data_IF_239919706341
#
_entry.id   IF_239919706341
#
_cell.length_a   1.000
_cell.length_b   1.000
_cell.length_c   1.000
_cell.angle_alpha   90.00
_cell.angle_beta   90.00
_cell.angle_gamma   90.00
#
_symmetry.space_group_name_H-M   'P 1'
#
loop_
_entity.id
_entity.type
_entity.pdbx_description
1 polymer ?
#
# COMPACT_ATOMS: atom_id res chain seq x y z
N UNK A 1 5.18 29.52 -31.93
CA UNK A 1 4.10 28.75 -31.67
C UNK A 1 4.72 27.11 -31.48
N UNK A 2 5.07 26.85 -30.03
CA UNK A 2 5.32 25.85 -30.19
C UNK A 2 4.60 24.89 -29.84
N UNK A 3 4.87 23.22 -30.27
CA UNK A 3 3.89 22.02 -30.38
C UNK A 3 3.47 21.89 -28.87
N UNK A 4 2.33 21.48 -28.72
CA UNK A 4 2.34 20.96 -27.22
C UNK A 4 2.14 19.50 -27.36
N UNK A 5 3.25 18.35 -27.32
CA UNK A 5 3.39 17.31 -27.02
C UNK A 5 2.41 16.51 -26.61
N UNK A 6 1.08 15.79 -26.80
CA UNK A 6 0.64 15.20 -25.96
C UNK A 6 0.75 13.95 -25.42
N UNK A 7 0.91 14.46 -24.03
CA UNK A 7 1.33 13.20 -22.64
C UNK A 7 0.05 12.44 -23.21
N UNK A 8 -0.16 11.55 -23.65
CA UNK A 8 -0.82 10.04 -23.77
C UNK A 8 -0.70 9.31 -22.60
N UNK A 9 -1.59 9.76 -21.56
CA UNK A 9 -1.80 8.89 -20.51
C UNK A 9 -2.40 7.45 -20.76
N UNK A 10 -1.31 6.68 -20.54
CA UNK A 10 -2.17 5.32 -20.64
C UNK A 10 -3.40 5.54 -19.34
N UNK A 11 -4.55 5.21 -20.02
CA UNK A 11 -5.98 4.44 -19.32
C UNK A 11 -5.34 3.40 -18.21
N UNK A 12 -5.11 3.47 -17.48
CA UNK A 12 -4.86 2.12 -16.42
C UNK A 12 -6.42 1.60 -16.61
N UNK A 13 -6.15 0.56 -16.51
CA UNK A 13 -7.40 0.02 -17.00
C UNK A 13 -8.10 -0.21 -15.95
N UNK A 14 -9.45 -0.25 -16.11
CA UNK A 14 -10.40 -0.38 -14.51
C UNK A 14 -10.41 -1.39 -13.95
N UNK A 15 -10.27 -1.28 -12.19
CA UNK A 15 -10.48 -2.76 -11.56
C UNK A 15 -11.63 -3.21 -11.44
N UNK A 16 -11.21 -4.56 -12.12
CA UNK A 16 -12.76 -5.84 -11.99
C UNK A 16 -13.03 -6.27 -10.46
N UNK A 17 -14.14 -5.76 -9.75
CA UNK A 17 -14.89 -6.36 -8.98
C UNK A 17 -14.87 -8.34 -8.63
N UNK A 18 -14.30 -8.67 -7.89
CA UNK A 18 -14.94 -9.69 -8.01
C UNK A 18 -16.53 -10.22 -7.56
N UNK A 19 -16.98 -11.61 -8.38
CA UNK A 19 -18.25 -11.60 -8.21
C UNK A 19 -19.37 -11.34 -7.06
N UNK A 20 -18.86 -11.84 -5.82
CA UNK A 20 -19.02 -11.55 -4.22
C UNK A 20 -19.58 -10.13 -4.03
N UNK A 21 -18.50 -9.28 -4.80
CA UNK A 21 -19.41 -7.66 -4.69
C UNK A 21 -20.35 -7.30 -5.29
N UNK A 22 -20.83 -8.13 -6.03
CA UNK A 22 -22.55 -8.25 -6.57
C UNK A 22 -23.53 -8.61 -5.31
N UNK A 23 -22.86 -9.09 -4.65
CA UNK A 23 -23.97 -9.90 -3.91
C UNK A 23 -24.29 -9.44 -2.21
N UNK A 24 -25.50 -8.74 -2.26
CA UNK A 24 -26.13 -8.06 -1.47
C UNK A 24 -25.59 -8.19 0.02
N UNK A 25 -25.47 -9.09 0.83
CA UNK A 25 -25.46 -10.29 2.59
C UNK A 25 -23.87 -9.48 2.42
N UNK A 26 -22.89 -9.58 1.64
CA UNK A 26 -21.53 -9.36 1.30
C UNK A 26 -21.04 -7.80 2.12
N UNK A 27 -22.15 -6.94 2.28
CA UNK A 27 -22.08 -5.57 2.62
C UNK A 27 -22.84 -5.33 4.38
N UNK A 28 -23.17 -6.59 4.79
CA UNK A 28 -23.72 -6.78 5.93
C UNK A 28 -23.05 -7.57 6.97
N UNK A 29 -22.53 -7.01 7.76
CA UNK A 29 -21.98 -8.15 8.90
C UNK A 29 -22.61 -9.19 9.21
N UNK A 30 -21.75 -10.32 8.87
CA UNK A 30 -23.07 -11.79 9.04
C UNK A 30 -23.21 -12.01 10.59
N UNK A 31 -24.01 -12.58 11.05
CA UNK A 31 -24.11 -12.85 13.04
C UNK A 31 -23.38 -14.35 12.79
N UNK A 32 -23.39 -15.17 11.72
CA UNK A 32 -22.37 -16.13 12.10
C UNK A 32 -20.86 -16.17 12.35
N UNK A 33 -19.92 -16.76 13.04
CA UNK A 33 -18.34 -16.05 13.23
C UNK A 33 -17.91 -16.93 12.04
N UNK A 34 -18.34 -17.99 11.82
CA UNK A 34 -17.47 -18.71 10.71
C UNK A 34 -17.94 -17.65 9.56
N UNK A 35 -18.93 -17.52 9.05
CA UNK A 35 -19.47 -17.11 7.96
C UNK A 35 -19.15 -15.96 7.90
N UNK A 36 -18.73 -14.97 9.38
CA UNK A 36 -18.18 -13.59 9.52
C UNK A 36 -16.82 -13.89 8.67
N UNK A 37 -15.61 -14.77 9.36
CA UNK A 37 -14.61 -14.88 9.16
C UNK A 37 -14.24 -15.47 7.58
N UNK A 38 -14.90 -15.77 6.71
CA UNK A 38 -15.32 -15.94 5.41
C UNK A 38 -15.59 -15.15 4.64
N UNK A 39 -15.94 -14.01 5.07
CA UNK A 39 -16.72 -12.64 4.82
C UNK A 39 -16.07 -11.59 4.77
N UNK A 40 -15.13 -11.53 6.22
CA UNK A 40 -13.43 -10.82 6.19
C UNK A 40 -12.48 -11.47 5.50
N UNK A 41 -12.38 -12.45 5.07
CA UNK A 41 -11.07 -13.14 4.56
C UNK A 41 -11.81 -12.73 3.13
N UNK A 42 -12.90 -12.61 2.33
CA UNK A 42 -12.89 -12.28 1.09
C UNK A 42 -13.10 -10.48 0.70
N UNK A 43 -13.22 -9.78 1.74
CA UNK A 43 -13.24 -7.92 2.05
C UNK A 43 -11.68 -7.77 2.13
N UNK A 44 -10.61 -8.51 2.80
CA UNK A 44 -8.99 -8.41 2.70
C UNK A 44 -8.60 -8.85 1.49
N UNK A 45 -9.17 -9.62 0.84
CA UNK A 45 -8.49 -9.99 -0.47
C UNK A 45 -8.86 -8.93 -1.56
N UNK A 46 -10.11 -8.81 -1.31
CA UNK A 46 -10.34 -7.17 -2.19
C UNK A 46 -10.20 -5.88 -1.59
N UNK A 47 -9.84 -5.38 -0.35
CA UNK A 47 -9.06 -4.51 -0.47
C UNK A 47 -7.87 -4.43 -0.68
N UNK A 48 -7.24 -5.37 -0.65
CA UNK A 48 -5.37 -5.66 -1.01
C UNK A 48 -5.33 -5.51 -2.66
N UNK A 49 -6.28 -5.91 -3.28
CA UNK A 49 -6.09 -6.04 -4.65
C UNK A 49 -6.46 -5.11 -5.23
N UNK A 50 -7.22 -4.19 -4.83
CA UNK A 50 -8.24 -2.60 -4.91
C UNK A 50 -6.99 -1.53 -4.44
N UNK A 51 -6.39 -1.84 -3.51
CA UNK A 51 -5.22 -0.78 -3.07
C UNK A 51 -4.08 -1.18 -3.90
N UNK A 52 -3.66 -2.17 -4.15
CA UNK A 52 -2.34 -2.47 -5.06
C UNK A 52 -3.17 -2.11 -6.61
N UNK A 53 -4.01 -2.01 -7.35
CA UNK A 53 -4.14 -1.65 -8.38
C UNK A 53 -4.54 0.36 -8.41
N UNK A 54 -4.72 0.68 -7.55
CA UNK A 54 -5.03 1.95 -7.59
C UNK A 54 -3.52 2.42 -7.12
N UNK A 55 -2.58 2.35 -6.22
CA UNK A 55 -1.52 2.17 -5.34
C UNK A 55 -2.52 3.03 -3.87
N UNK A 56 -3.03 2.83 -3.23
CA UNK A 56 -3.57 3.00 -1.87
C UNK A 56 -2.96 2.39 -1.05
N UNK A 57 -1.98 3.26 -0.32
CA UNK A 57 -0.98 2.96 0.73
C UNK A 57 -1.50 3.24 2.04
N UNK A 58 -2.91 4.08 2.35
CA UNK A 58 -3.40 4.57 3.66
C UNK A 58 -4.81 4.97 3.15
N UNK A 59 -5.60 4.46 3.99
CA UNK A 59 -7.01 4.67 4.05
C UNK A 59 -7.16 5.22 5.43
N UNK A 60 -7.85 6.61 5.56
CA UNK A 60 -8.38 7.73 5.76
C UNK A 60 -9.74 7.11 6.80
N UNK A 61 -9.91 6.67 7.84
CA UNK A 61 -11.17 6.19 7.78
C UNK A 61 -12.30 6.71 8.72
N UNK A 62 -13.22 7.15 7.55
CA UNK A 62 -14.15 8.05 7.70
C UNK A 62 -15.42 8.23 7.08
N UNK A 63 -16.13 8.81 6.75
CA UNK A 63 -17.52 8.78 6.03
C UNK A 63 -17.03 8.67 4.53
N UNK A 64 -16.19 9.59 4.00
CA UNK A 64 -15.90 9.81 2.55
C UNK A 64 -15.71 8.32 2.11
N UNK A 65 -14.80 8.00 2.85
CA UNK A 65 -14.31 6.36 2.78
C UNK A 65 -15.69 5.26 2.20
N UNK A 66 -16.61 5.11 2.74
CA UNK A 66 -17.30 4.44 2.65
C UNK A 66 -17.92 5.06 1.43
N UNK A 67 -18.26 6.02 0.76
CA UNK A 67 -18.56 6.40 -0.28
C UNK A 67 -17.80 6.03 -1.68
N UNK A 68 -17.01 5.62 -1.12
CA UNK A 68 -15.94 5.34 -2.10
C UNK A 68 -16.55 3.79 -3.10
N UNK A 69 -15.73 3.78 -4.50
CA UNK A 69 -16.17 2.69 -4.87
C UNK A 69 -15.79 0.98 -4.62
N UNK A 70 -14.55 1.48 -3.66
CA UNK A 70 -14.50 -0.32 -2.43
C UNK A 70 -15.48 -0.74 -2.01
N UNK A 71 -16.41 0.33 -1.12
CA UNK A 71 -17.36 0.45 -0.16
C UNK A 71 -18.60 0.23 -0.33
N UNK A 72 -18.70 1.31 -1.49
CA UNK A 72 -20.21 1.37 -2.17
C UNK A 72 -20.22 1.07 -3.56
N UNK A 73 -21.26 0.06 -3.28
CA UNK A 73 -21.96 -0.46 -4.50
C UNK A 73 -22.91 0.02 -4.88
N UNK A 74 -22.58 1.05 -6.08
CA UNK A 74 -23.51 1.75 -6.87
C UNK A 74 -24.88 1.16 -7.96
N UNK A 75 -24.15 -0.27 -8.00
CA UNK A 75 -25.22 -1.12 -8.79
C UNK A 75 -26.39 -1.81 -8.26
N UNK A 76 -25.51 -2.58 -6.91
CA UNK A 76 -27.08 -3.05 -5.95
C UNK A 76 -26.95 -2.30 -4.43
N UNK A 77 -26.56 -0.79 -4.91
CA UNK A 77 -27.17 0.04 -3.78
C UNK A 77 -27.05 -0.27 -2.20
N UNK A 78 -25.37 -0.55 -1.67
CA UNK A 78 -25.65 -1.27 -0.47
C UNK A 78 -23.66 -0.01 -0.21
N UNK A 79 -23.72 -0.57 0.76
CA UNK A 79 -22.73 0.39 1.64
C UNK A 79 -21.72 -0.50 2.73
N UNK A 80 -21.00 -0.77 2.88
CA UNK A 80 -20.22 -1.16 4.65
C UNK A 80 -20.25 -0.23 5.42
N UNK A 81 -21.03 -0.60 6.73
CA UNK A 81 -21.23 0.07 7.67
C UNK A 81 -19.67 0.33 8.41
N UNK A 82 -19.39 1.83 9.44
CA UNK A 82 -18.06 2.09 9.82
C UNK A 82 -17.72 1.29 10.41
N UNK A 83 -18.62 0.49 11.71
CA UNK A 83 -18.46 -0.79 12.61
C UNK A 83 -17.95 -1.88 11.82
N UNK A 84 -18.83 -2.53 10.80
CA UNK A 84 -18.05 -3.54 9.70
C UNK A 84 -16.43 -2.96 9.42
N UNK A 85 -16.55 -1.96 8.76
CA UNK A 85 -15.40 -1.61 8.22
C UNK A 85 -14.11 -1.74 9.28
N UNK A 86 -14.42 -1.32 10.56
CA UNK A 86 -13.42 -1.27 11.57
C UNK A 86 -12.94 -2.64 11.94
N UNK A 87 -13.74 -3.72 12.24
CA UNK A 87 -13.60 -4.97 12.14
C UNK A 87 -12.79 -5.80 11.38
N UNK A 88 -12.99 -4.85 9.84
CA UNK A 88 -12.49 -6.00 8.66
C UNK A 88 -11.00 -5.15 9.06
N UNK A 89 -10.58 -4.06 9.36
CA UNK A 89 -9.35 -3.34 8.85
C UNK A 89 -8.83 -4.11 10.58
N UNK A 90 -9.38 -4.36 11.56
CA UNK A 90 -8.27 -4.95 12.80
C UNK A 90 -8.14 -6.45 12.12
N UNK A 91 -9.07 -7.49 11.28
CA UNK A 91 -8.80 -8.26 10.71
C UNK A 91 -7.39 -8.62 10.49
N UNK A 92 -7.14 -7.15 9.30
CA UNK A 92 -6.41 -7.29 8.54
C UNK A 92 -5.28 -7.11 8.97
N UNK A 93 -5.19 -5.89 10.39
CA UNK A 93 -4.17 -5.96 11.35
C UNK A 93 -3.20 -6.94 11.58
N UNK A 94 -4.17 -8.32 12.52
CA UNK A 94 -4.19 -9.40 13.01
C UNK A 94 -3.56 -10.45 12.06
N UNK A 95 -3.57 -10.06 10.87
CA UNK A 95 -3.30 -10.76 9.56
C UNK A 95 -1.63 -10.14 9.08
N UNK A 96 -1.20 -9.19 9.90
CA UNK A 96 -0.03 -8.66 9.40
C UNK A 96 -0.03 -7.78 7.77
N UNK A 97 -1.79 -7.10 7.30
CA UNK A 97 -2.12 -7.00 6.10
C UNK A 97 -2.01 -5.88 5.93
N UNK A 98 -1.47 -4.74 7.26
CA UNK A 98 -1.88 -3.98 7.26
C UNK A 98 -1.33 -3.37 9.01
N UNK A 99 -1.20 -2.02 9.53
CA UNK A 99 -1.51 -1.23 10.91
C UNK A 99 -2.10 -0.24 11.02
N UNK A 100 -2.92 -0.11 12.09
CA UNK A 100 -3.06 1.46 12.23
C UNK A 100 -2.00 2.66 12.60
N UNK A 101 -2.06 3.54 12.37
CA UNK A 101 -0.88 4.49 12.60
C UNK A 101 -0.94 5.23 13.88
N UNK A 102 -1.79 5.20 14.65
CA UNK A 102 -2.65 5.68 15.99
C UNK A 102 -3.35 4.33 16.24
N UNK A 103 -2.99 3.72 17.02
CA UNK A 103 -4.13 2.33 18.08
C UNK A 103 -5.11 3.45 18.65
N UNK A 104 -4.66 4.28 18.85
CA UNK A 104 -5.87 5.02 20.15
C UNK A 104 -7.06 6.05 19.28
N UNK A 105 -6.55 6.58 17.97
CA UNK A 105 -7.65 7.45 17.09
C UNK A 105 -8.26 6.07 15.62
N UNK A 106 -7.39 5.16 15.37
CA UNK A 106 -7.92 4.24 14.28
C UNK A 106 -8.39 5.22 13.29
N UNK A 107 -8.08 6.49 13.04
CA UNK A 107 -8.42 7.16 11.69
C UNK A 107 -7.73 6.97 10.60
N UNK A 108 -6.74 7.01 10.79
CA UNK A 108 -5.49 5.94 9.36
C UNK A 108 -5.07 4.73 9.93
N UNK A 109 -5.08 3.89 8.81
CA UNK A 109 -4.66 2.53 8.40
C UNK A 109 -4.05 2.08 7.16
N UNK A 110 -2.87 1.97 7.58
CA UNK A 110 -2.10 0.94 6.36
C UNK A 110 -2.25 0.28 6.05
N UNK A 111 -2.30 -0.30 4.52
CA UNK A 111 -2.22 -1.35 3.55
C UNK A 111 -1.38 -1.61 3.13
N UNK A 112 -0.58 -3.05 3.48
CA UNK A 112 -0.08 -3.84 3.15
C UNK A 112 -0.42 -4.79 2.05
N UNK A 113 -0.64 -4.63 0.61
CA UNK A 113 -0.76 -5.35 -0.07
C UNK A 113 0.78 -6.28 -0.79
N UNK A 114 1.85 -6.34 -0.25
CA UNK A 114 3.32 -6.76 0.07
C UNK A 114 3.98 -6.30 1.11
N UNK A 115 4.05 -7.23 1.83
CA UNK A 115 4.84 -7.52 2.96
C UNK A 115 5.95 -6.79 3.04
N UNK A 116 6.57 -5.51 4.50
CA UNK A 116 7.57 -4.89 4.21
C UNK A 116 8.95 -6.28 3.36
N UNK A 117 8.64 -7.01 3.93
CA UNK A 117 9.94 -7.84 3.73
C UNK A 117 10.01 -8.70 2.11
N UNK A 118 8.93 -8.42 1.20
CA UNK A 118 8.61 -8.30 0.15
C UNK A 118 9.36 -7.36 -0.65
N UNK A 119 8.97 -6.12 0.10
CA UNK A 119 9.14 -4.35 -0.83
C UNK A 119 10.91 -4.37 -0.61
N UNK A 120 11.37 -4.33 0.50
CA UNK A 120 12.54 -4.84 0.95
C UNK A 120 13.61 -5.75 -0.29
N UNK A 121 12.97 -7.18 -0.30
CA UNK A 121 13.22 -8.08 -1.39
C UNK A 121 13.44 -6.98 -3.01
N UNK A 122 12.17 -6.73 -3.24
CA UNK A 122 11.89 -5.66 -4.42
C UNK A 122 12.90 -5.04 -4.67
N UNK A 123 13.24 -4.01 -3.67
CA UNK A 123 14.44 -2.58 -3.36
C UNK A 123 15.90 -3.09 -3.62
N UNK A 124 16.26 -3.98 -2.82
CA UNK A 124 17.69 -4.97 -3.34
C UNK A 124 17.43 -5.42 -4.69
N UNK A 125 16.49 -6.07 -5.00
CA UNK A 125 16.94 -6.58 -6.56
C UNK A 125 16.90 -5.20 -7.21
N UNK A 126 16.44 -4.14 -7.16
CA UNK A 126 16.51 -2.90 -8.14
C UNK A 126 17.77 -2.26 -7.95
N UNK A 127 18.18 -1.99 -6.75
CA UNK A 127 19.86 -1.79 -6.37
C UNK A 127 20.20 -2.15 -7.21
N UNK A 128 20.80 -4.08 -7.06
CA UNK A 128 21.63 -4.88 -7.67
C UNK A 128 21.27 -4.61 -9.46
N UNK A 129 20.29 -4.72 -9.87
CA UNK A 129 19.75 -4.19 -11.44
C UNK A 129 20.50 -3.42 -11.75
N UNK A 130 20.57 -1.84 -11.05
CA UNK A 130 20.52 -0.80 -11.41
C UNK A 130 22.37 -0.48 -11.25
N UNK A 131 22.77 -1.25 -10.52
CA UNK A 131 24.49 -1.45 -10.28
C UNK A 131 24.34 0.04 -9.14
N UNK A 132 23.42 0.07 -8.19
CA UNK A 132 23.72 0.95 -7.39
C UNK A 132 24.34 0.81 -6.11
N UNK A 133 24.97 -0.22 -5.73
CA UNK A 133 25.61 -1.32 -4.56
C UNK A 133 26.87 -0.12 -4.13
N UNK A 134 26.64 -0.22 -2.63
CA UNK A 134 27.75 0.80 -2.10
C UNK A 134 28.11 2.58 -2.31
N UNK A 135 27.12 2.71 -3.37
CA UNK A 135 26.56 4.02 -3.87
C UNK A 135 25.67 4.83 -2.42
N UNK A 136 25.74 5.87 -1.95
CA UNK A 136 24.49 7.04 -1.42
C UNK A 136 23.53 7.39 -2.04
N UNK A 137 22.45 7.08 -1.74
CA UNK A 137 20.99 7.35 -2.38
C UNK A 137 20.13 7.82 -1.81
N UNK A 138 19.53 9.32 -1.88
CA UNK A 138 18.85 10.23 -1.41
C UNK A 138 17.46 9.55 -1.01
N UNK A 139 16.33 9.57 -0.35
CA UNK A 139 15.29 9.27 0.08
C UNK A 139 14.44 9.50 -1.20
N UNK A 140 14.80 10.87 -1.80
CA UNK A 140 14.25 11.10 -2.88
C UNK A 140 14.27 10.59 -4.30
N UNK A 141 15.59 10.09 -4.28
CA UNK A 141 16.25 9.31 -5.50
C UNK A 141 15.11 8.09 -5.63
N UNK A 142 15.15 7.33 -4.35
CA UNK A 142 14.23 6.25 -4.01
C UNK A 142 12.89 5.99 -3.79
N UNK A 143 12.31 7.34 -3.62
CA UNK A 143 11.16 7.23 -4.07
C UNK A 143 10.21 7.59 -5.31
N UNK A 144 10.74 9.06 -6.03
CA UNK A 144 10.78 9.94 -6.90
C UNK A 144 11.78 9.97 -8.13
N UNK A 145 12.81 9.13 -7.61
CA UNK A 145 13.74 9.67 -8.76
C UNK A 145 13.04 8.87 -9.75
N UNK A 146 13.56 9.14 -11.62
CA UNK A 146 13.07 8.66 -12.63
C UNK A 146 13.16 7.74 -13.12
N UNK A 147 15.20 6.98 -12.31
CA UNK A 147 14.80 5.71 -12.81
C UNK A 147 13.95 4.79 -12.10
N UNK A 148 12.79 5.28 -11.18
CA UNK A 148 12.15 4.12 -10.82
C UNK A 148 10.81 4.37 -11.83
N UNK A 149 10.65 5.23 -12.51
CA UNK A 149 9.30 5.55 -12.93
C UNK A 149 8.64 3.90 -13.99
N UNK A 150 9.22 2.98 -14.16
CA UNK A 150 8.28 2.15 -14.46
C UNK A 150 8.76 1.01 -13.29
N UNK A 151 8.61 0.93 -12.29
CA UNK A 151 8.96 0.12 -10.98
C UNK A 151 7.78 0.41 -10.13
N UNK A 152 7.12 -0.89 -9.49
CA UNK A 152 6.62 -0.93 -8.63
C UNK A 152 6.80 0.07 -7.03
N UNK A 153 8.25 0.54 -7.07
CA UNK A 153 8.88 1.43 -6.16
C UNK A 153 8.74 2.94 -6.83
N UNK A 154 8.38 3.10 -7.47
CA UNK A 154 7.84 4.56 -7.63
C UNK A 154 6.69 5.18 -7.01
N UNK A 155 6.94 6.62 -6.61
CA UNK A 155 5.66 7.08 -5.52
C UNK A 155 5.53 5.59 -3.82
N UNK A 156 6.13 5.33 -3.56
CA UNK A 156 5.98 4.35 -2.81
C UNK A 156 5.68 5.37 -1.11
N UNK A 157 4.59 5.06 -0.44
CA UNK A 157 4.04 5.63 0.54
C UNK A 157 5.63 6.15 1.39
N UNK A 158 5.73 7.48 2.17
CA UNK A 158 7.26 7.47 2.78
C UNK A 158 7.39 7.07 4.28
N UNK A 159 6.00 6.58 4.50
CA UNK A 159 6.09 6.02 5.92
C UNK A 159 6.63 4.71 5.83
N UNK A 160 5.84 3.69 4.87
CA UNK A 160 6.37 2.19 4.11
C UNK A 160 7.52 2.00 4.13
N UNK A 161 8.02 3.09 3.19
CA UNK A 161 9.10 3.29 2.51
C UNK A 161 10.08 3.51 3.78
N UNK A 162 10.07 4.23 4.72
CA UNK A 162 11.39 4.63 5.75
C UNK A 162 11.08 2.74 6.93
N UNK A 163 9.85 2.28 7.30
CA UNK A 163 10.17 0.55 7.53
C UNK A 163 10.43 -0.27 6.26
N UNK A 164 10.74 -0.28 5.46
CA UNK A 164 11.13 -0.66 4.61
C UNK A 164 12.47 -1.13 4.56
N UNK A 165 13.21 0.10 4.66
CA UNK A 165 14.40 0.59 5.02
C UNK A 165 14.90 -0.14 6.49
N UNK A 166 14.08 0.19 7.29
CA UNK A 166 14.31 -0.11 8.54
C UNK A 166 14.43 -2.38 8.90
N UNK A 167 13.62 -2.84 7.70
CA UNK A 167 14.08 -4.03 7.77
C UNK A 167 15.16 -4.52 6.92
N UNK A 168 15.90 -3.56 6.20
CA UNK A 168 16.78 -3.95 5.17
C UNK A 168 18.37 -3.76 6.24
N UNK A 169 18.13 -2.57 7.21
CA UNK A 169 18.97 -2.12 7.93
C UNK A 169 19.18 -3.36 9.11
N UNK A 170 18.01 -4.02 9.93
CA UNK A 170 18.08 -5.01 10.52
C UNK A 170 18.41 -6.07 9.27
N UNK A 171 18.69 -6.78 8.46
CA UNK A 171 18.94 -7.55 7.82
C UNK A 171 20.77 -7.13 7.24
N UNK A 172 20.80 -5.96 7.82
CA UNK A 172 22.39 -5.81 7.46
C UNK A 172 22.62 -5.61 5.87
N UNK A 173 21.56 -4.81 5.13
CA UNK A 173 21.26 -5.08 3.81
C UNK A 173 21.75 -3.28 3.22
N UNK A 174 21.00 -2.77 4.21
CA UNK A 174 21.38 -1.59 4.24
C UNK A 174 22.15 -0.48 5.06
N UNK A 175 22.21 1.22 5.41
CA UNK A 175 22.98 1.67 6.31
C UNK A 175 21.97 3.10 6.21
N UNK A 176 21.49 3.77 7.23
CA UNK A 176 21.10 5.33 6.84
C UNK A 176 22.08 6.05 7.44
N UNK A 177 22.35 7.30 6.53
CA UNK A 177 22.87 8.26 6.96
C UNK A 177 22.51 8.99 6.92
N UNK A 178 22.31 9.53 8.38
CA UNK A 178 21.83 10.92 8.54
C UNK A 178 22.40 12.26 8.39
N UNK A 179 22.09 12.99 7.75
CA UNK A 179 22.54 14.55 7.31
C UNK A 179 22.24 15.22 8.43
N UNK A 180 21.95 16.66 8.32
CA UNK A 180 21.74 17.61 9.40
C UNK A 180 20.02 17.00 9.61
N UNK A 181 19.62 17.49 8.57
CA UNK A 181 18.21 17.51 8.31
C UNK A 181 17.37 16.36 7.87
N UNK A 182 16.07 16.13 8.08
CA UNK A 182 15.45 15.12 7.29
C UNK A 182 15.74 15.07 5.79
N UNK A 183 15.80 16.00 4.86
CA UNK A 183 15.87 16.00 3.74
C UNK A 183 17.45 15.88 3.28
N UNK A 184 17.95 15.87 3.71
CA UNK A 184 19.63 14.79 3.87
C UNK A 184 19.62 13.26 3.94
N UNK A 185 18.61 12.57 4.79
CA UNK A 185 18.90 11.53 4.68
C UNK A 185 19.28 10.49 3.58
N UNK A 186 20.25 9.62 3.84
CA UNK A 186 20.65 8.93 2.87
C UNK A 186 20.92 7.52 2.82
N UNK A 187 20.72 6.76 2.00
CA UNK A 187 20.84 5.54 2.32
C UNK A 187 21.89 4.88 1.75
N UNK A 188 22.56 3.76 2.07
CA UNK A 188 24.15 3.01 1.56
C UNK A 188 22.85 1.38 1.12
N UNK A 189 23.54 1.00 0.59
CA UNK A 189 22.75 -0.66 0.28
C UNK A 189 24.29 -1.06 0.10
N UNK A 190 24.15 -2.38 0.76
CA UNK A 190 25.43 -3.54 0.88
C UNK A 190 25.19 -4.89 0.03
N UNK A 191 23.73 -4.92 -0.34
CA UNK A 191 23.68 -6.16 -1.43
C UNK A 191 23.19 -7.82 -0.10
N UNK A 192 22.81 -8.61 -1.42
CA UNK A 192 23.13 -10.27 -0.41
C UNK A 192 24.58 -10.54 -0.55
N UNK A 193 24.73 -10.66 0.66
CA UNK A 193 26.16 -11.35 0.61
C UNK A 193 26.10 -12.93 -0.01
#
# INVERSE_FOLDING_TARGET
>A
MLECTHFDHEKASEFVFPPLYEFPPFFTRQPNAETWKSQQSHWVSLILAYCRHKRIFRLYVSQELLETELFFNNKIKRCVKMDMLKEILDFMENKHNGEWLDNNKKDIFFVYWRTLDEWADIMIHWIEKTGQRNTILTYYELIEGRALVNTELYKIDPIIFKKIIQVLVKKDMAQVLRGSNEDEFGVKFFGRI
#
